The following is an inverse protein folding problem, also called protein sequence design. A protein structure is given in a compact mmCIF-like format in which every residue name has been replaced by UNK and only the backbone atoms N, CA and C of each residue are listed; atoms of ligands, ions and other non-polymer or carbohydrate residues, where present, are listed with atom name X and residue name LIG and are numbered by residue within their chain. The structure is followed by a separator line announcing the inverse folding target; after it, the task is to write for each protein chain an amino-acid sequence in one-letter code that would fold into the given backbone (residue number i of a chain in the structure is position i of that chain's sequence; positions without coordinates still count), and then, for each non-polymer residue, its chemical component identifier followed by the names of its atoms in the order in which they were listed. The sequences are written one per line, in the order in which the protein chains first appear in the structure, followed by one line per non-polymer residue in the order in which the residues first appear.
data_IF_268652676539
#
_entry.id   IF_268652676539
#
_cell.length_a   1.000
_cell.length_b   1.000
_cell.length_c   1.000
_cell.angle_alpha   90.00
_cell.angle_beta   90.00
_cell.angle_gamma   90.00
#
_symmetry.space_group_name_H-M   'P 1'
#
loop_
_entity.id
_entity.type
_entity.pdbx_description
1 polymer ?
#
# COMPACT_ATOMS: atom_id res chain seq x y z
N UNK A 1 2.10 -0.65 8.47
CA UNK A 1 1.92 0.13 7.44
C UNK A 1 1.39 -1.14 6.26
N UNK A 2 0.74 -0.88 5.77
CA UNK A 2 0.60 -2.20 5.05
C UNK A 2 1.57 -1.68 3.17
N UNK A 3 2.01 -2.26 1.75
CA UNK A 3 2.45 -1.87 0.96
C UNK A 3 1.24 -1.74 -0.34
N UNK A 4 1.51 -1.69 -1.22
CA UNK A 4 0.54 -1.07 -2.33
C UNK A 4 -0.52 -2.05 -2.99
N UNK A 5 0.24 -3.30 -3.21
CA UNK A 5 -0.71 -4.32 -3.88
C UNK A 5 -1.94 -4.45 -2.42
N UNK A 6 -1.22 -4.34 -1.01
CA UNK A 6 -2.25 -4.98 -0.19
C UNK A 6 -3.23 -3.71 0.25
N UNK A 7 -2.56 -2.76 0.17
CA UNK A 7 -3.67 -1.51 -0.12
C UNK A 7 -4.79 -1.49 -0.87
N UNK A 8 -4.24 -1.75 -2.26
CA UNK A 8 -5.69 -2.01 -3.02
C UNK A 8 -6.86 -3.02 -2.81
N UNK A 9 -6.41 -3.91 -2.50
CA UNK A 9 -6.87 -4.72 -2.31
C UNK A 9 -8.42 -5.04 -0.67
N UNK A 10 -7.62 -4.13 0.49
CA UNK A 10 -7.82 -3.47 1.23
C UNK A 10 -8.99 -2.51 0.94
N UNK A 11 -8.68 -1.91 0.13
CA UNK A 11 -9.61 -0.32 -0.32
C UNK A 11 -11.03 -1.32 -1.07
N UNK A 12 -10.61 -2.68 -2.10
CA UNK A 12 -11.52 -3.44 -2.36
C UNK A 12 -12.68 -3.38 -2.01
N UNK A 13 -12.43 -4.09 -0.55
CA UNK A 13 -13.37 -4.24 -0.08
C UNK A 13 -13.96 -3.59 0.99
N UNK A 14 -13.68 -2.40 1.07
CA UNK A 14 -14.66 -1.22 1.54
C UNK A 14 -15.44 -0.70 0.59
N UNK A 15 -14.87 -0.77 -0.72
CA UNK A 15 -15.63 -0.23 -2.06
C UNK A 15 -16.67 -0.99 -2.40
N UNK A 16 -16.63 -2.52 -1.66
CA UNK A 16 -17.30 -3.41 -2.08
C UNK A 16 -19.07 -3.35 -0.56
N UNK A 17 -18.59 -2.82 0.25
CA UNK A 17 -19.30 -2.23 1.13
C UNK A 17 -19.99 -0.87 0.48
N UNK A 18 -19.30 0.16 0.03
CA UNK A 18 -19.93 1.22 -0.65
C UNK A 18 -20.05 1.42 -1.98
N UNK A 19 -20.60 1.33 -2.71
CA UNK A 19 -20.59 0.72 -4.09
C UNK A 19 -20.97 2.52 -4.51
N UNK A 20 -21.72 3.18 -3.96
CA UNK A 20 -22.11 4.77 -4.37
C UNK A 20 -20.66 5.15 -4.52
N UNK A 21 -19.60 4.90 -4.03
CA UNK A 21 -18.06 5.96 -3.22
C UNK A 21 -17.62 5.57 -5.10
N UNK A 22 -16.94 7.12 -5.57
CA UNK A 22 -16.14 6.62 -6.94
C UNK A 22 -15.25 5.97 -6.41
N UNK A 23 -14.89 4.55 -7.02
CA UNK A 23 -13.76 3.81 -6.56
C UNK A 23 -12.24 4.16 -7.75
N UNK A 24 -12.27 4.66 -8.67
CA UNK A 24 -11.31 5.60 -9.33
C UNK A 24 -10.12 6.36 -9.10
N UNK A 25 -11.01 7.37 -7.87
CA UNK A 25 -10.63 8.29 -7.33
C UNK A 25 -10.29 7.91 -6.07
N UNK A 26 -11.04 7.19 -5.44
CA UNK A 26 -10.38 6.60 -4.31
C UNK A 26 -9.35 5.39 -4.16
N UNK A 27 -9.27 4.87 -4.93
CA UNK A 27 -8.22 3.75 -5.32
C UNK A 27 -6.67 4.80 -5.46
N UNK A 28 -6.88 5.87 -6.13
CA UNK A 28 -5.56 6.70 -6.21
C UNK A 28 -5.35 7.39 -5.06
N UNK A 29 -6.25 8.02 -4.51
CA UNK A 29 -6.46 8.45 -2.92
C UNK A 29 -5.52 7.44 -1.64
N UNK A 30 -5.99 5.91 -1.46
CA UNK A 30 -5.72 5.23 -0.89
C UNK A 30 -4.15 4.90 -1.44
N UNK A 31 -3.49 4.95 -2.62
CA UNK A 31 -1.82 4.65 -3.40
C UNK A 31 -1.62 5.87 -3.04
N UNK A 32 -1.55 7.63 -2.53
CA UNK A 32 -1.31 8.52 -2.75
C UNK A 32 -0.15 8.75 -1.69
N UNK A 33 -0.27 8.48 -0.24
CA UNK A 33 0.86 9.05 0.92
C UNK A 33 2.20 8.30 0.35
N UNK A 34 2.28 7.25 -0.38
CA UNK A 34 3.36 6.50 -0.28
C UNK A 34 4.18 7.47 -1.33
N UNK A 35 4.20 8.22 -1.83
CA UNK A 35 4.91 9.46 -3.04
C UNK A 35 5.88 9.75 -2.13
N UNK A 36 5.75 10.24 -1.02
CA UNK A 36 7.07 10.39 -0.33
C UNK A 36 8.10 9.60 -0.78
N UNK A 37 8.24 8.20 -0.95
CA UNK A 37 9.43 7.41 -1.30
C UNK A 37 10.08 7.65 -2.07
N UNK A 38 9.62 9.03 -3.22
CA UNK A 38 9.92 9.13 -4.70
C UNK A 38 10.74 10.68 -4.35
N UNK A 39 10.14 11.29 -3.65
CA UNK A 39 10.92 12.89 -3.57
C UNK A 39 10.91 13.02 -2.56
N UNK A 40 11.83 14.35 -1.97
CA UNK A 40 12.14 14.75 -0.52
C UNK A 40 11.63 15.59 -0.25
N UNK A 41 10.44 16.24 -0.94
CA UNK A 41 9.55 17.95 -1.17
C UNK A 41 8.87 17.29 -0.09
N UNK A 42 8.00 15.83 0.25
CA UNK A 42 7.04 15.38 1.15
C UNK A 42 7.18 14.52 1.67
N UNK A 43 7.54 14.54 3.36
CA UNK A 43 7.49 13.62 4.30
C UNK A 43 6.97 13.21 4.94
N UNK A 44 6.24 12.31 5.46
CA UNK A 44 5.32 11.30 6.19
C UNK A 44 4.82 12.31 7.14
N UNK A 45 4.94 13.34 7.51
CA UNK A 45 4.23 14.23 8.46
C UNK A 45 3.14 14.95 7.11
N UNK A 46 3.52 15.11 6.48
CA UNK A 46 2.61 15.86 5.25
C UNK A 46 1.67 15.06 5.04
N UNK A 47 1.92 13.94 4.91
CA UNK A 47 1.19 13.04 3.86
C UNK A 47 0.22 11.62 5.04
N UNK A 48 0.50 11.99 6.89
CA UNK A 48 0.10 11.16 7.50
C UNK A 48 -0.02 11.85 8.81
N UNK A 49 -0.29 13.12 9.04
CA UNK A 49 -0.53 13.64 10.48
C UNK A 49 -1.27 14.71 10.57
N UNK A 50 -2.68 14.33 8.93
CA UNK A 50 -4.14 15.09 9.46
C UNK A 50 -5.07 14.49 10.01
N UNK A 51 -5.09 13.61 10.54
CA UNK A 51 -6.49 12.84 10.94
C UNK A 51 -5.87 12.36 12.29
N UNK A 52 -6.75 13.14 13.71
CA UNK A 52 -6.80 13.11 14.77
C UNK A 52 -7.66 12.10 15.74
N UNK A 53 -8.72 11.38 15.04
CA UNK A 53 -9.49 10.47 14.80
C UNK A 53 -9.56 9.58 13.04
N UNK A 54 -8.96 8.61 13.18
CA UNK A 54 -8.98 7.86 11.75
C UNK A 54 -10.38 6.75 12.11
N UNK A 55 -11.35 7.09 11.72
CA UNK A 55 -12.85 5.98 11.72
C UNK A 55 -12.68 5.82 10.05
N UNK A 56 -14.17 5.16 10.01
CA UNK A 56 -14.40 5.36 8.27
C UNK A 56 -15.43 5.57 8.10
N UNK A 57 -15.86 6.81 8.62
CA UNK A 57 -16.84 7.43 8.31
C UNK A 57 -16.37 8.70 7.45
N UNK A 58 -16.82 8.21 6.23
CA UNK A 58 -16.45 9.54 4.90
C UNK A 58 -17.58 10.25 4.33
N UNK A 59 -18.58 10.42 4.80
CA UNK A 59 -19.89 11.56 4.79
C UNK A 59 -19.04 13.15 4.29
N UNK A 60 -19.45 13.53 3.40
CA UNK A 60 -18.74 14.57 2.72
C UNK A 60 -17.86 14.38 2.33
N UNK A 61 -17.00 14.00 2.57
CA UNK A 61 -15.77 13.30 2.10
C UNK A 61 -15.22 13.26 0.49
N UNK A 62 -14.42 13.70 -0.37
CA UNK A 62 -13.98 13.47 -1.02
C UNK A 62 -13.27 12.47 -1.09
N UNK A 63 -13.99 11.42 -2.89
CA UNK A 63 -13.58 10.20 -2.67
C UNK A 63 -12.11 9.99 -2.88
N UNK A 64 -11.51 10.80 -2.94
CA UNK A 64 -9.79 10.88 -2.90
C UNK A 64 -9.24 11.07 -1.91
N UNK A 65 -9.60 11.98 -0.93
CA UNK A 65 -9.25 12.25 0.33
C UNK A 65 -10.21 11.19 1.70
N UNK A 66 -11.08 10.54 1.12
CA UNK A 66 -11.30 9.58 1.65
C UNK A 66 -10.42 8.20 1.22
N UNK A 67 -10.06 7.85 0.30
CA UNK A 67 -9.03 7.12 -0.25
C UNK A 67 -7.75 6.95 0.41
N UNK A 68 -7.10 8.40 0.66
CA UNK A 68 -6.17 8.78 1.62
C UNK A 68 -6.19 8.43 2.79
N UNK A 69 -7.47 9.27 3.61
CA UNK A 69 -7.81 8.88 4.88
C UNK A 69 -7.91 6.92 5.49
N UNK A 70 -8.70 6.21 4.53
CA UNK A 70 -8.19 4.88 4.39
C UNK A 70 -7.01 4.27 4.76
N UNK A 71 -5.84 4.49 3.56
CA UNK A 71 -4.79 4.17 3.77
C UNK A 71 -4.18 4.57 4.75
N UNK A 72 -4.39 5.35 5.62
CA UNK A 72 -3.88 5.45 7.40
C UNK A 72 -4.53 4.40 7.75
N UNK A 73 -5.71 4.52 7.99
CA UNK A 73 -6.46 3.91 8.75
C UNK A 73 -6.03 2.35 8.61
N UNK A 74 -5.64 2.00 7.34
CA UNK A 74 -5.27 0.34 7.02
C UNK A 74 -4.12 0.42 7.90
N UNK A 75 -3.04 0.96 7.97
CA UNK A 75 -1.93 0.82 8.44
C UNK A 75 -2.04 0.71 9.75
N UNK A 76 -2.98 1.45 10.51
CA UNK A 76 -3.14 1.26 11.89
C UNK A 76 -3.64 -0.16 12.15
N UNK A 77 -4.45 -0.45 11.61
CA UNK A 77 -5.36 -1.58 11.65
C UNK A 77 -5.02 -2.92 11.06
N UNK A 78 -3.41 -2.59 10.48
CA UNK A 78 -2.73 -3.58 9.96
C UNK A 78 -1.87 -4.26 11.01
N UNK A 79 -1.57 -2.93 11.74
CA UNK A 79 -0.63 -3.32 13.47
C UNK A 79 -1.14 -4.15 13.95
N UNK A 80 -2.71 -3.74 14.55
CA UNK A 80 -3.52 -4.41 15.54
C UNK A 80 -3.12 -5.88 15.11
N UNK A 81 -3.97 -6.11 13.97
CA UNK A 81 -4.27 -7.46 13.44
C UNK A 81 -2.72 -8.39 13.24
N UNK A 82 -1.37 -8.01 13.27
CA UNK A 82 -0.23 -8.38 13.37
C UNK A 82 0.06 -8.82 14.84
N UNK A 83 0.13 -7.67 15.70
CA UNK A 83 -0.01 -8.00 17.00
C UNK A 83 -0.97 -8.94 17.74
N UNK A 84 -1.86 -8.98 17.02
CA UNK A 84 -2.61 -10.20 17.85
C UNK A 84 -2.23 -11.61 17.69
N UNK A 85 -1.55 -11.54 16.48
CA UNK A 85 -1.31 -12.83 15.98
C UNK A 85 0.54 -13.34 16.38
N UNK A 86 0.76 -12.39 17.53
CA UNK A 86 2.24 -12.09 17.82
C UNK A 86 3.20 -12.46 16.71
N UNK A 87 3.07 -11.64 15.67
CA UNK A 87 3.77 -11.87 14.29
C UNK A 87 5.01 -11.39 14.30
N UNK A 88 5.56 -10.29 15.35
CA UNK A 88 6.94 -9.58 15.36
C UNK A 88 7.33 -11.23 16.26
N UNK A 89 6.61 -11.96 16.74
CA UNK A 89 7.83 -12.79 17.85
C UNK A 89 8.53 -13.98 16.70
N UNK A 90 7.62 -14.32 15.48
CA UNK A 90 8.26 -15.06 14.12
C UNK A 90 9.99 -14.78 13.67
N UNK A 91 10.65 -15.53 13.61
CA UNK A 91 11.93 -15.58 12.90
C UNK A 91 11.84 -14.47 11.59
N UNK A 92 12.54 -13.65 11.67
CA UNK A 92 13.09 -12.82 10.36
C UNK A 92 12.04 -11.90 10.20
N UNK A 93 11.09 -11.28 11.12
CA UNK A 93 10.31 -10.65 11.65
C UNK A 93 10.77 -8.99 12.25
N UNK A 94 10.85 -8.67 13.16
CA UNK A 94 11.53 -8.07 14.11
C UNK A 94 12.68 -6.83 13.26
N UNK A 95 13.43 -7.02 12.69
CA UNK A 95 14.74 -6.34 12.90
C UNK A 95 14.11 -5.30 11.23
N UNK A 96 13.16 -6.19 10.31
CA UNK A 96 12.75 -5.55 9.57
C UNK A 96 11.26 -5.39 9.24
N UNK A 97 10.81 -3.84 9.24
CA UNK A 97 9.18 -4.05 8.65
C UNK A 97 9.15 -3.69 6.84
N UNK A 98 10.07 -3.69 5.76
CA UNK A 98 9.90 -3.80 4.38
C UNK A 98 9.29 -5.18 4.26
N UNK A 99 10.17 -6.09 4.31
CA UNK A 99 10.00 -7.49 3.99
C UNK A 99 8.82 -8.42 3.86
N UNK A 100 7.72 -8.14 5.19
CA UNK A 100 6.75 -8.99 5.29
C UNK A 100 5.66 -7.90 4.51
N UNK A 101 5.84 -6.89 4.45
CA UNK A 101 4.95 -6.18 3.67
C UNK A 101 4.90 -6.54 1.88
N UNK A 102 6.04 -6.73 1.66
CA UNK A 102 6.28 -7.30 0.17
C UNK A 102 5.76 -8.62 -0.09
N UNK A 103 6.02 -9.38 1.11
CA UNK A 103 5.66 -10.74 0.92
C UNK A 103 4.15 -10.44 0.91
N UNK A 104 3.02 -10.07 1.92
CA UNK A 104 2.11 -9.54 1.94
C UNK A 104 1.16 -9.07 0.44
N UNK A 105 1.90 -8.24 -0.25
CA UNK A 105 1.51 -7.86 -1.54
C UNK A 105 1.29 -9.33 -2.41
N UNK A 106 2.66 -9.97 -2.47
CA UNK A 106 2.71 -11.48 -3.19
C UNK A 106 1.51 -12.05 -2.98
N UNK A 107 1.02 -12.07 -2.03
CA UNK A 107 0.13 -13.40 -1.44
C UNK A 107 -1.03 -12.66 -1.35
N UNK A 108 -1.57 -11.64 -1.55
CA UNK A 108 -2.82 -11.03 -1.40
C UNK A 108 -3.45 -10.51 -2.98
N UNK A 109 -1.93 -10.44 -4.35
CA UNK A 109 -2.24 -10.06 -5.01
C UNK A 109 -3.55 -10.34 -6.06
N UNK A 110 -3.49 -11.84 -6.08
CA UNK A 110 -4.96 -12.36 -6.68
C UNK A 110 -6.49 -12.04 -6.22
N UNK A 111 -6.69 -11.45 -4.88
CA UNK A 111 -7.65 -11.23 -4.54
C UNK A 111 -8.04 -9.96 -4.90
N UNK A 112 -7.72 -8.70 -6.17
CA UNK A 112 -8.10 -7.99 -6.84
C UNK A 112 -7.91 -9.03 -8.44
N UNK A 113 -8.81 -8.35 -9.05
CA UNK A 113 -8.75 -8.91 -10.92
C UNK A 113 -9.20 -7.53 -11.54
N UNK A 114 -9.01 -6.50 -11.05
CA UNK A 114 -8.78 -5.84 -12.45
C UNK A 114 -7.77 -4.64 -12.15
N UNK A 115 -6.45 -4.84 -12.04
CA UNK A 115 -5.20 -4.59 -12.49
C UNK A 115 -5.06 -3.86 -13.36
N UNK A 116 -5.78 -4.29 -14.86
CA UNK A 116 -5.92 -3.97 -16.03
C UNK A 116 -5.79 -2.40 -15.94
N UNK A 117 -7.38 -2.22 -15.42
CA UNK A 117 -8.36 -0.66 -15.28
C UNK A 117 -7.43 0.22 -14.19
N UNK A 118 -6.84 -0.85 -13.08
CA UNK A 118 -6.17 0.55 -11.96
C UNK A 118 -5.00 1.03 -13.02
N UNK A 119 -4.39 0.32 -13.51
CA UNK A 119 -3.32 0.56 -14.40
C UNK A 119 -3.26 1.91 -15.05
N UNK A 120 -4.58 1.72 -16.00
CA UNK A 120 -4.79 2.33 -16.82
C UNK A 120 -5.00 3.97 -16.63
N UNK A 121 -5.60 3.70 -15.40
CA UNK A 121 -6.01 5.10 -14.05
C UNK A 121 -4.68 5.52 -13.82
N UNK A 122 -3.63 4.83 -13.32
CA UNK A 122 -2.39 5.35 -12.80
C UNK A 122 -1.51 6.04 -13.48
N UNK A 123 -1.52 4.94 -14.71
CA UNK A 123 -0.55 5.61 -16.23
C UNK A 123 -1.64 6.73 -16.64
N UNK A 124 -2.65 7.97 -16.46
CA UNK A 124 -3.52 8.40 -16.67
C UNK A 124 -4.14 8.97 -16.07
N UNK A 125 -3.44 9.91 -14.44
CA UNK A 125 -3.95 10.66 -13.21
C UNK A 125 -4.78 11.36 -13.74
N UNK A 126 -6.09 11.54 -13.08
CA UNK A 126 -6.95 13.38 -13.37
C UNK A 126 -5.87 13.83 -12.64
N UNK A 127 -6.10 15.82 -12.98
CA UNK A 127 -5.74 16.37 -11.73
C UNK A 127 -6.45 16.39 -11.09
N UNK A 128 -5.51 15.83 -9.93
CA UNK A 128 -6.37 16.02 -8.08
C UNK A 128 -5.16 17.31 -7.43
N UNK A 129 -6.41 18.21 -7.23
CA UNK A 129 -5.67 19.20 -6.37
C UNK A 129 -5.79 19.11 -4.95
N UNK A 130 -4.29 18.51 -4.27
CA UNK A 130 -4.34 18.59 -2.58
C UNK A 130 -3.79 19.70 -2.66
N UNK A 131 -4.18 19.73 -1.43
CA UNK A 131 -3.56 21.38 -0.53
C UNK A 131 -2.45 20.75 -0.62
N UNK A 132 -1.47 20.16 -1.02
CA UNK A 132 -0.14 19.80 -0.76
C UNK A 132 1.32 20.18 -2.07
N UNK A 133 2.08 21.16 -1.74
CA UNK A 133 3.10 21.63 -2.82
C UNK A 133 3.61 20.57 -3.29
N UNK A 134 2.87 19.65 -4.37
CA UNK A 134 3.75 18.35 -5.05
C UNK A 134 3.22 18.40 -6.61
N UNK A 135 4.75 18.52 -7.42
CA UNK A 135 4.62 18.54 -8.68
C UNK A 135 3.88 18.04 -9.51
N UNK A 136 3.35 18.48 -9.92
CA UNK A 136 2.66 16.87 -11.22
C UNK A 136 3.07 15.51 -11.82
N UNK A 137 4.81 15.76 -11.73
CA UNK A 137 5.72 15.16 -12.52
C UNK A 137 6.21 14.39 -11.33
N UNK A 138 6.23 14.84 -10.18
CA UNK A 138 5.95 13.80 -9.09
C UNK A 138 5.21 12.70 -8.63
N UNK A 139 3.73 13.51 -9.09
CA UNK A 139 2.25 12.97 -8.38
C UNK A 139 2.52 11.43 -9.84
N UNK A 140 2.69 11.89 -10.94
CA UNK A 140 3.18 11.06 -12.53
C UNK A 140 3.74 9.67 -12.25
N UNK A 141 4.89 9.98 -11.83
CA UNK A 141 5.91 9.17 -11.70
C UNK A 141 5.91 8.18 -10.49
N UNK A 142 5.13 8.93 -9.54
CA UNK A 142 4.59 7.51 -8.14
C UNK A 142 3.80 7.03 -8.92
N UNK A 143 2.42 7.01 -9.51
CA UNK A 143 1.96 6.44 -10.12
C UNK A 143 2.76 5.58 -11.30
N UNK A 144 3.44 6.06 -12.24
CA UNK A 144 3.88 5.06 -13.40
C UNK A 144 4.40 3.73 -12.67
N UNK A 145 5.31 4.58 -11.23
CA UNK A 145 6.29 3.18 -10.69
C UNK A 145 4.97 2.45 -10.15
N UNK A 146 4.10 2.54 -10.02
CA UNK A 146 3.00 1.42 -8.81
C UNK A 146 2.40 1.24 -10.08
N UNK A 147 1.84 1.59 -11.62
CA UNK A 147 1.57 0.58 -13.02
C UNK A 147 2.30 -0.19 -13.23
N UNK A 148 3.55 0.58 -12.90
CA UNK A 148 4.56 -1.06 -13.48
C UNK A 148 4.42 -2.20 -12.25
N UNK A 149 4.45 -1.90 -11.04
CA UNK A 149 4.80 -2.97 -10.06
C UNK A 149 3.56 -3.48 -9.74
N UNK A 150 2.15 -2.87 -10.21
CA UNK A 150 1.00 -4.28 -10.36
C UNK A 150 0.56 -4.50 -11.84
N UNK A 151 1.68 -4.71 -12.86
CA UNK A 151 1.91 -5.40 -14.24
C UNK A 151 1.60 -6.92 -13.94
N UNK A 152 2.45 -7.28 -12.72
CA UNK A 152 1.93 -8.83 -12.57
C UNK A 152 1.90 -9.22 -11.35
N UNK A 153 1.94 -10.21 -10.61
CA UNK A 153 2.16 -10.81 -9.39
C UNK A 153 3.28 -10.64 -8.92
N UNK A 154 3.74 -10.02 -7.52
CA UNK A 154 5.06 -9.73 -7.64
C UNK A 154 6.10 -10.35 -7.03
N UNK A 155 6.90 -11.04 -7.36
CA UNK A 155 8.12 -11.55 -7.68
C UNK A 155 9.45 -11.07 -7.01
N UNK A 156 10.04 -11.55 -6.63
CA UNK A 156 11.58 -11.39 -6.32
C UNK A 156 12.53 -10.56 -7.17
N UNK A 157 12.18 -10.52 -8.34
CA UNK A 157 12.88 -9.61 -9.87
C UNK A 157 11.36 -8.01 -9.55
N UNK A 158 10.70 -8.17 -9.78
CA UNK A 158 9.38 -6.90 -9.50
C UNK A 158 9.85 -6.44 -8.24
N UNK A 159 9.74 -6.96 -7.10
CA UNK A 159 9.75 -6.20 -5.98
C UNK A 159 11.35 -5.43 -6.12
N UNK A 160 12.22 -6.11 -6.28
CA UNK A 160 13.77 -5.32 -6.23
C UNK A 160 13.72 -4.36 -6.99
N UNK A 161 12.89 -4.41 -8.44
CA UNK A 161 12.86 -3.07 -9.60
C UNK A 161 11.84 -1.87 -8.68
N UNK A 162 10.98 -2.06 -8.37
CA UNK A 162 10.08 -1.42 -6.95
C UNK A 162 10.76 -0.72 -6.06
N UNK A 163 11.82 -1.65 -5.09
CA UNK A 163 12.13 -1.28 -3.99
C UNK A 163 13.89 0.22 -4.92
N UNK A 164 13.94 -0.43 -5.57
CA UNK A 164 15.09 0.28 -6.65
C UNK A 164 14.43 1.85 -6.91
N UNK A 165 12.94 2.11 -7.49
CA UNK A 165 12.59 3.50 -7.83
C UNK A 165 12.49 4.09 -6.29
N UNK A 166 12.53 3.54 -4.85
CA UNK A 166 12.18 4.25 -3.75
C UNK A 166 13.64 4.25 -3.48
N UNK A 167 14.00 5.80 -3.03
CA UNK A 167 15.38 6.78 -3.11
C UNK A 167 15.83 5.95 -1.69
N UNK A 168 15.57 5.62 -0.69
CA UNK A 168 15.62 5.22 0.47
C UNK A 168 16.06 3.58 1.04
N UNK A 169 15.32 2.96 0.13
CA UNK A 169 15.57 1.72 -0.30
C UNK A 169 16.39 1.11 -1.79
N UNK A 170 16.86 1.84 -2.15
CA UNK A 170 17.61 0.90 -3.60
C UNK A 170 18.99 0.53 -3.23
N UNK A 171 19.85 0.93 -2.15
CA UNK A 171 20.84 0.43 -1.79
C UNK A 171 20.44 -1.10 -1.16
N UNK A 172 19.20 -1.24 -0.16
CA UNK A 172 19.18 -2.49 -0.09
C UNK A 172 18.23 -3.24 -0.23
N UNK A 173 17.60 -3.15 -1.87
CA UNK A 173 17.21 -3.78 -2.36
C UNK A 173 17.77 -5.20 -2.34
N UNK A 174 18.59 -5.76 -2.47
CA UNK A 174 19.07 -7.10 -2.76
C UNK A 174 18.72 -7.91 -1.52
N UNK A 175 19.22 -6.95 -0.24
CA UNK A 175 19.11 -7.71 1.37
C UNK A 175 17.29 -7.64 1.33
N UNK A 176 16.84 -6.91 1.13
CA UNK A 176 14.94 -7.09 1.56
C UNK A 176 14.31 -8.17 0.52
N UNK A 177 15.01 -8.24 -0.25
CA UNK A 177 14.37 -9.66 -1.38
C UNK A 177 14.79 -10.83 -0.40
N UNK A 178 16.11 -11.14 -0.11
CA UNK A 178 16.89 -12.17 0.95
C UNK A 178 15.89 -12.28 1.90
N UNK A 179 15.24 -11.08 2.52
CA UNK A 179 14.93 -11.42 3.44
C UNK A 179 13.45 -12.11 3.31
N UNK A 180 12.57 -11.70 2.37
CA UNK A 180 11.36 -11.71 1.64
C UNK A 180 11.17 -13.38 1.24
N UNK A 181 12.80 -14.03 0.76
CA UNK A 181 12.61 -15.49 0.88
C UNK A 181 12.58 -16.12 1.95
N UNK A 182 13.72 -15.85 2.94
CA UNK A 182 13.32 -16.26 4.65
C UNK A 182 11.67 -16.30 4.77
N UNK A 183 11.22 -15.34 4.88
CA UNK A 183 9.40 -15.22 4.93
C UNK A 183 8.93 -15.47 4.59
N UNK A 184 9.31 -16.20 3.23
CA UNK A 184 8.22 -17.09 2.13
C UNK A 184 8.51 -18.43 2.79
N UNK A 185 9.59 -18.94 3.06
CA UNK A 185 9.50 -20.67 3.45
C UNK A 185 8.78 -20.97 5.45
N UNK A 186 8.45 -19.59 5.48
CA UNK A 186 8.02 -19.76 7.12
C UNK A 186 6.28 -19.68 7.04
N UNK A 187 5.97 -20.94 7.57
CA UNK A 187 4.99 -21.06 7.16
C UNK A 187 3.50 -20.67 8.20
N UNK A 188 4.34 -20.24 9.53
CA UNK A 188 3.47 -19.01 10.55
C UNK A 188 2.95 -17.84 9.87
N UNK A 189 4.31 -17.13 8.95
CA UNK A 189 4.05 -15.85 8.08
C UNK A 189 3.41 -15.73 7.43
N UNK A 190 3.19 -17.10 6.32
CA UNK A 190 2.36 -17.24 5.04
C UNK A 190 0.79 -17.80 5.61
N UNK A 191 0.92 -18.03 6.49
CA UNK A 191 -0.43 -18.02 7.39
C UNK A 191 -1.10 -16.86 7.54
N UNK A 192 0.02 -16.07 8.37
CA UNK A 192 -0.78 -14.80 8.90
C UNK A 192 -1.14 -13.38 7.87
N UNK A 193 0.01 -13.23 7.05
CA UNK A 193 -0.45 -12.32 5.99
C UNK A 193 -1.37 -12.15 5.18
N UNK A 194 -2.37 -13.50 4.81
CA UNK A 194 -3.01 -13.43 3.69
C UNK A 194 -4.73 -12.84 4.98
N UNK A 195 -4.39 -13.19 6.38
CA UNK A 195 -5.40 -12.85 7.44
C UNK A 195 -5.58 -11.29 7.47
N UNK A 196 -4.60 -11.03 7.62
CA UNK A 196 -4.51 -9.32 7.43
C UNK A 196 -5.94 -8.58 6.47
N UNK A 197 -5.91 -9.12 5.52
CA UNK A 197 -6.56 -8.87 4.10
C UNK A 197 -8.62 -9.14 4.54
N UNK A 198 -8.71 -10.51 5.28
CA UNK A 198 -9.63 -11.07 5.73
C UNK A 198 -10.39 -10.37 7.12
N UNK A 199 -9.48 -10.17 8.01
CA UNK A 199 -10.07 -9.28 9.36
C UNK A 199 -9.77 -7.55 8.87
N UNK A 200 -9.34 -7.10 8.13
CA UNK A 200 -9.30 -5.87 7.94
C UNK A 200 -10.29 -4.62 7.95
N UNK A 201 -11.48 -5.32 7.52
CA UNK A 201 -13.17 -4.54 7.99
C UNK A 201 -13.73 -5.29 9.06
N UNK A 202 -13.26 -6.08 10.04
CA UNK A 202 -13.69 -6.35 10.78
C UNK A 202 -13.46 -6.47 12.12
#
# INVERSE_FOLDING_TARGET
MASQVAHVVYAKKYLDRHPAMNADLFLLGTLFPDIRRVTNEVKRKDTHILHEDLDLEFEGVAPFEAGWKFHLWCDMRREEILNKYEFYKLSYTIDHDVPPKLLEDELVYEKYKNWEKLRLILNNPPEIKIGLDISQETNERWYAILAKYFEKKPDDKTMKAFLFKQRKLRGQAEELVDLVRKLRNNSKVVEILPKISEEILE
#
